data_IF_127657065584
#
_entry.id   IF_127657065584
#
_cell.length_a   1.000
_cell.length_b   1.000
_cell.length_c   1.000
_cell.angle_alpha   90.00
_cell.angle_beta   90.00
_cell.angle_gamma   90.00
#
_symmetry.space_group_name_H-M   'P 1'
#
loop_
_entity.id
_entity.type
_entity.pdbx_description
1 polymer ?
#
# COMPACT_ATOMS: atom_id res chain seq x y z
N UNK A 1 26.14 73.53 6.72
CA UNK A 1 24.93 74.58 7.47
C UNK A 1 24.03 73.83 6.15
N UNK A 2 23.33 73.11 6.61
CA UNK A 2 22.59 72.49 8.04
C UNK A 2 21.50 71.55 7.66
N UNK A 3 22.02 70.06 8.29
CA UNK A 3 20.29 69.13 8.79
C UNK A 3 19.98 68.57 7.12
N UNK A 4 20.13 66.97 7.25
CA UNK A 4 19.66 66.25 7.52
C UNK A 4 18.12 65.44 7.23
N UNK A 5 17.79 64.54 6.58
CA UNK A 5 16.89 63.63 6.93
C UNK A 5 17.47 62.27 6.78
N UNK A 6 17.82 61.41 7.66
CA UNK A 6 18.02 60.15 7.98
C UNK A 6 16.34 59.22 7.60
N UNK A 7 15.73 58.64 6.35
CA UNK A 7 15.52 57.22 7.03
C UNK A 7 15.32 56.28 5.62
N UNK A 8 15.71 54.95 6.11
CA UNK A 8 15.01 53.78 5.61
C UNK A 8 15.91 53.42 4.32
N UNK A 9 16.83 52.73 4.54
CA UNK A 9 17.58 51.87 3.36
C UNK A 9 17.84 50.63 4.34
N UNK A 10 16.62 49.89 4.88
CA UNK A 10 17.38 49.20 5.69
C UNK A 10 15.63 48.08 5.57
N UNK A 11 15.51 47.95 3.95
CA UNK A 11 13.98 47.17 3.59
C UNK A 11 14.64 45.66 2.69
N UNK A 12 14.90 44.27 3.63
CA UNK A 12 14.98 42.98 3.18
C UNK A 12 15.60 42.67 2.12
N UNK A 13 17.15 42.55 3.17
CA UNK A 13 17.70 41.39 2.87
C UNK A 13 17.47 40.24 4.33
N UNK A 14 15.91 39.93 3.87
CA UNK A 14 15.30 38.39 4.38
C UNK A 14 16.36 37.56 3.63
N UNK A 15 17.12 36.37 5.08
CA UNK A 15 17.74 35.72 4.59
C UNK A 15 16.16 34.91 4.46
N UNK A 16 16.37 34.04 3.04
CA UNK A 16 15.46 32.72 3.33
C UNK A 16 16.04 31.85 3.85
N UNK A 17 15.84 32.11 5.33
CA UNK A 17 15.83 30.68 5.80
C UNK A 17 14.89 30.07 5.16
N UNK A 18 15.62 28.85 4.15
CA UNK A 18 14.51 27.34 3.85
C UNK A 18 15.04 27.34 5.29
N UNK A 19 13.78 27.00 6.07
CA UNK A 19 14.07 26.33 7.11
C UNK A 19 13.88 24.80 6.22
N UNK A 20 14.92 24.01 5.92
CA UNK A 20 14.85 22.80 5.95
C UNK A 20 14.67 22.17 7.44
N UNK A 21 13.37 21.75 7.18
CA UNK A 21 12.30 21.44 8.00
C UNK A 21 12.64 19.65 8.56
N UNK A 22 13.58 20.15 9.12
CA UNK A 22 14.22 18.80 9.60
C UNK A 22 13.47 18.03 10.58
N UNK A 23 13.37 16.42 9.97
CA UNK A 23 12.84 15.72 10.68
C UNK A 23 13.35 14.80 11.86
N UNK A 24 13.38 15.92 12.57
CA UNK A 24 13.79 15.92 14.33
C UNK A 24 13.10 14.27 14.71
N UNK A 25 12.10 13.92 14.87
CA UNK A 25 11.53 12.97 14.85
C UNK A 25 12.13 11.40 14.83
N UNK A 26 12.75 11.59 14.20
CA UNK A 26 13.68 9.82 14.17
C UNK A 26 14.72 10.38 15.03
N UNK A 27 14.92 9.47 15.87
CA UNK A 27 15.92 9.15 16.83
C UNK A 27 16.81 7.59 16.43
N UNK A 28 18.19 7.50 16.32
CA UNK A 28 19.22 6.94 16.51
C UNK A 28 19.39 6.27 17.76
N UNK A 29 19.71 4.50 17.79
CA UNK A 29 20.14 4.14 18.90
C UNK A 29 19.97 2.63 18.66
N UNK A 30 20.72 2.20 19.73
CA UNK A 30 20.31 0.31 19.53
C UNK A 30 18.91 0.22 19.67
N UNK A 31 18.71 -1.35 19.35
CA UNK A 31 17.04 -1.81 19.61
C UNK A 31 16.59 -1.78 21.05
N UNK A 32 17.96 -2.39 21.65
CA UNK A 32 17.69 -2.40 23.43
C UNK A 32 17.04 -0.54 24.09
N UNK A 33 18.00 0.15 23.56
CA UNK A 33 17.94 1.36 23.91
C UNK A 33 16.65 2.12 23.43
N UNK A 34 16.15 1.76 22.05
CA UNK A 34 14.51 2.24 21.67
C UNK A 34 13.83 1.45 22.64
N UNK A 35 13.76 0.23 22.53
CA UNK A 35 12.89 -0.52 23.30
C UNK A 35 12.67 0.03 24.52
N UNK A 36 13.95 0.43 25.32
CA UNK A 36 13.84 1.26 26.50
C UNK A 36 13.28 2.24 26.72
N UNK A 37 13.29 3.11 25.87
CA UNK A 37 12.46 3.93 25.67
C UNK A 37 10.89 4.15 25.46
N UNK A 38 10.68 3.34 24.72
CA UNK A 38 9.09 2.73 23.99
C UNK A 38 8.25 2.50 25.47
N UNK A 39 9.51 1.80 26.07
CA UNK A 39 8.61 1.06 27.76
C UNK A 39 8.67 2.29 28.74
N UNK A 40 9.39 3.03 28.31
CA UNK A 40 9.61 4.23 29.84
C UNK A 40 8.50 5.06 29.29
N UNK A 41 8.19 5.60 28.40
CA UNK A 41 7.09 6.22 27.52
C UNK A 41 5.97 5.89 27.31
N UNK A 42 5.68 4.96 27.19
CA UNK A 42 4.20 4.14 27.33
C UNK A 42 3.63 4.50 25.48
N UNK A 43 4.85 4.39 24.95
CA UNK A 43 4.68 4.74 23.87
C UNK A 43 5.31 3.55 22.61
N UNK A 44 4.79 2.92 21.32
CA UNK A 44 5.32 2.07 20.25
C UNK A 44 6.28 2.87 19.50
N UNK A 45 7.02 1.73 18.85
CA UNK A 45 8.43 2.15 18.13
C UNK A 45 7.50 2.34 16.70
N UNK A 46 7.66 3.42 16.19
CA UNK A 46 7.55 3.53 14.52
C UNK A 46 8.85 3.29 13.91
N UNK A 47 9.19 2.05 12.94
CA UNK A 47 10.19 1.86 12.30
C UNK A 47 10.31 2.48 10.83
N UNK A 48 11.18 3.06 9.94
CA UNK A 48 10.66 3.16 8.81
C UNK A 48 12.15 2.76 8.52
N UNK A 49 11.45 1.77 7.30
CA UNK A 49 12.60 0.98 6.62
C UNK A 49 12.98 1.33 4.97
N UNK A 50 13.85 1.87 4.60
CA UNK A 50 14.58 2.67 3.74
C UNK A 50 15.61 2.02 3.00
N UNK A 51 16.02 2.42 1.98
CA UNK A 51 17.12 2.30 1.40
C UNK A 51 17.80 3.58 0.48
N UNK A 52 18.99 3.86 0.39
CA UNK A 52 19.43 4.67 -0.91
C UNK A 52 19.27 4.99 -2.21
N UNK A 53 18.16 5.92 -2.49
CA UNK A 53 18.19 5.90 -4.06
C UNK A 53 16.50 5.66 -4.60
N UNK A 54 15.74 5.51 -3.44
CA UNK A 54 14.55 4.76 -2.95
C UNK A 54 13.24 6.18 -3.14
N UNK A 55 12.52 6.05 -4.30
CA UNK A 55 12.29 7.55 -4.91
C UNK A 55 11.03 7.86 -3.84
N UNK A 56 10.20 6.94 -3.94
CA UNK A 56 8.84 6.74 -3.12
C UNK A 56 9.29 6.97 -1.02
N UNK A 57 10.48 6.69 -0.69
CA UNK A 57 11.27 6.59 0.39
C UNK A 57 11.52 8.16 0.56
N UNK A 58 12.16 9.20 -0.40
CA UNK A 58 12.31 10.31 -0.60
C UNK A 58 11.34 11.13 -0.75
N UNK A 59 9.86 10.74 -1.51
CA UNK A 59 8.86 11.26 -1.33
C UNK A 59 8.10 11.46 -0.14
N UNK A 60 7.74 10.54 0.60
CA UNK A 60 7.50 10.12 2.54
C UNK A 60 8.39 11.26 2.72
N UNK A 61 9.84 11.22 3.13
CA UNK A 61 10.57 11.94 3.82
C UNK A 61 10.82 13.52 3.29
N UNK A 62 10.04 14.00 2.04
CA UNK A 62 9.84 15.80 1.71
C UNK A 62 9.11 16.15 1.90
N UNK A 63 8.03 14.93 1.86
CA UNK A 63 6.57 15.61 1.40
C UNK A 63 5.59 15.29 2.71
N UNK A 64 5.89 14.69 3.75
CA UNK A 64 4.72 13.42 4.43
C UNK A 64 4.92 13.98 5.63
N UNK A 65 6.63 13.55 6.39
CA UNK A 65 7.50 13.51 7.07
C UNK A 65 7.08 14.49 7.99
N UNK A 66 8.12 15.80 7.34
CA UNK A 66 8.21 17.27 7.69
C UNK A 66 6.73 17.69 8.38
N UNK A 67 6.07 17.25 8.11
CA UNK A 67 4.70 18.28 8.03
C UNK A 67 4.38 18.58 9.41
N UNK A 68 4.22 19.65 10.06
CA UNK A 68 3.78 19.87 11.39
C UNK A 68 2.72 19.10 11.77
N UNK A 69 1.88 18.84 11.66
CA UNK A 69 0.66 17.78 11.61
C UNK A 69 1.25 16.05 12.22
N UNK A 70 1.88 15.81 11.05
CA UNK A 70 2.41 14.41 10.80
C UNK A 70 3.42 14.63 11.98
N UNK A 71 4.35 15.23 12.18
CA UNK A 71 6.13 15.67 12.71
C UNK A 71 5.04 15.43 13.91
N UNK A 72 4.57 16.28 14.66
CA UNK A 72 3.85 16.42 15.98
C UNK A 72 3.09 15.47 16.42
N UNK A 73 2.33 15.12 15.48
CA UNK A 73 1.18 13.32 15.89
C UNK A 73 2.35 12.55 16.36
N UNK A 74 4.29 12.16 15.46
CA UNK A 74 4.45 11.02 15.88
C UNK A 74 5.39 11.30 16.79
N UNK A 75 6.05 12.69 17.61
CA UNK A 75 6.65 12.90 18.46
C UNK A 75 6.19 13.22 19.72
N UNK A 76 4.41 13.25 19.49
CA UNK A 76 3.58 12.82 20.75
C UNK A 76 2.95 11.76 21.38
N UNK A 77 3.22 10.76 19.88
CA UNK A 77 3.09 9.09 20.52
C UNK A 77 3.84 8.05 19.97
N UNK A 78 4.93 8.26 19.31
CA UNK A 78 6.15 7.20 18.78
C UNK A 78 7.18 7.42 19.35
N UNK A 79 7.94 6.66 19.45
CA UNK A 79 9.74 6.46 19.42
C UNK A 79 10.08 6.10 17.90
N UNK A 80 10.14 7.01 17.11
CA UNK A 80 10.51 7.33 16.03
C UNK A 80 12.11 6.54 15.93
N UNK A 81 11.72 5.84 14.71
CA UNK A 81 13.67 5.61 14.35
C UNK A 81 13.41 4.87 12.73
N UNK A 82 14.75 5.06 12.02
CA UNK A 82 15.21 4.74 10.83
C UNK A 82 16.04 3.78 10.54
N UNK A 83 15.63 2.74 9.58
CA UNK A 83 16.71 1.72 9.24
C UNK A 83 17.07 1.71 7.19
N UNK A 84 18.71 1.90 6.89
CA UNK A 84 18.80 1.51 5.83
C UNK A 84 19.50 0.47 5.80
N UNK A 85 18.58 -0.73 4.60
CA UNK A 85 18.15 -1.59 4.89
C UNK A 85 19.40 -2.49 4.31
N UNK A 86 20.09 -1.56 3.35
CA UNK A 86 21.18 -2.52 2.64
C UNK A 86 22.76 -1.72 2.98
N UNK A 87 22.60 -0.65 4.25
CA UNK A 87 23.33 -0.45 4.82
C UNK A 87 23.87 -1.04 6.48
N UNK A 88 22.56 -1.03 7.16
CA UNK A 88 22.50 -1.79 8.38
C UNK A 88 22.16 -3.03 8.72
N UNK A 89 22.64 -4.30 9.46
CA UNK A 89 22.28 -5.42 9.16
C UNK A 89 21.24 -5.27 9.94
N UNK A 90 20.78 -4.90 11.14
CA UNK A 90 19.36 -4.80 11.63
C UNK A 90 18.56 -4.47 10.93
N UNK A 91 18.30 -3.69 10.00
CA UNK A 91 17.35 -3.27 8.96
C UNK A 91 17.06 -4.71 7.94
N UNK A 92 18.03 -5.68 7.42
CA UNK A 92 18.27 -7.04 6.81
C UNK A 92 17.38 -7.56 7.65
N UNK A 93 17.58 -7.81 9.16
CA UNK A 93 17.27 -8.86 10.13
C UNK A 93 15.65 -8.73 10.20
N UNK A 94 15.21 -7.18 10.13
CA UNK A 94 13.90 -6.61 9.75
C UNK A 94 13.24 -7.38 8.81
N UNK A 95 13.99 -7.25 7.85
CA UNK A 95 13.42 -7.31 6.69
C UNK A 95 13.09 -8.94 6.34
N UNK A 96 14.16 -9.88 7.04
CA UNK A 96 13.78 -11.30 7.29
C UNK A 96 12.36 -11.58 8.29
N UNK A 97 12.44 -10.96 9.55
CA UNK A 97 11.90 -11.48 10.04
C UNK A 97 10.55 -11.47 9.74
N UNK A 98 10.20 -10.01 8.81
CA UNK A 98 8.48 -9.12 8.92
C UNK A 98 8.05 -9.48 7.25
N UNK A 99 9.16 -10.19 6.44
CA UNK A 99 8.78 -10.43 4.99
C UNK A 99 8.87 -9.10 4.30
N UNK A 100 9.60 -8.24 4.40
CA UNK A 100 9.93 -7.27 3.99
C UNK A 100 10.63 -6.81 2.07
N UNK A 101 9.47 -6.64 1.36
CA UNK A 101 10.33 -7.35 -0.09
C UNK A 101 10.27 -5.92 -0.86
N UNK A 102 9.34 -5.04 -0.49
CA UNK A 102 9.42 -3.63 -1.19
C UNK A 102 9.52 -2.35 -0.08
N UNK A 103 10.11 -1.31 -0.68
CA UNK A 103 10.36 -0.04 0.20
C UNK A 103 9.48 1.35 -0.36
N UNK A 104 8.60 2.33 0.31
CA UNK A 104 9.66 2.27 2.08
C UNK A 104 8.26 1.20 2.40
N UNK A 105 8.59 0.68 4.13
CA UNK A 105 7.92 -0.37 5.17
C UNK A 105 8.42 0.29 5.96
N UNK A 106 6.94 0.49 6.85
CA UNK A 106 7.02 1.10 8.27
C UNK A 106 5.95 0.38 8.91
N UNK A 107 7.25 -0.13 10.52
CA UNK A 107 6.64 -1.40 11.16
C UNK A 107 6.39 -0.80 12.58
N UNK A 108 4.81 -1.02 13.17
CA UNK A 108 4.95 -0.50 14.09
C UNK A 108 4.98 -1.21 15.14
N UNK A 109 6.10 -1.46 16.32
CA UNK A 109 5.98 -2.42 17.56
C UNK A 109 6.03 -1.49 18.82
N UNK A 110 5.45 -2.68 19.45
CA UNK A 110 5.14 -2.35 21.10
C UNK A 110 7.01 -2.07 21.76
N UNK A 111 6.68 -1.64 22.73
CA UNK A 111 7.76 -1.75 23.63
C UNK A 111 8.41 -2.81 23.99
N UNK A 112 7.88 -4.23 24.10
CA UNK A 112 7.75 -5.65 24.41
C UNK A 112 8.35 -6.32 23.21
N UNK A 113 8.27 -5.61 22.03
CA UNK A 113 8.77 -6.46 20.80
C UNK A 113 7.89 -6.84 19.58
N UNK A 114 6.35 -6.58 20.26
CA UNK A 114 5.16 -7.40 19.90
C UNK A 114 4.99 -6.22 18.57
N UNK A 115 4.46 -7.16 17.02
CA UNK A 115 4.26 -6.29 15.91
C UNK A 115 2.65 -5.94 16.29
N UNK A 116 2.65 -4.82 16.52
CA UNK A 116 1.29 -4.13 16.21
C UNK A 116 0.25 -3.91 14.72
N UNK A 117 1.46 -3.80 13.62
CA UNK A 117 0.91 -3.47 12.31
C UNK A 117 2.69 -3.05 11.36
N UNK A 118 2.36 -3.36 10.40
CA UNK A 118 3.04 -2.88 9.07
C UNK A 118 2.00 -2.15 8.59
N UNK A 119 2.85 -0.96 7.48
CA UNK A 119 2.34 0.00 6.30
C UNK A 119 3.71 -0.24 5.21
N UNK A 120 3.24 -0.16 3.49
CA UNK A 120 4.28 0.02 3.18
C UNK A 120 3.72 1.26 1.99
N UNK A 121 5.04 1.77 1.07
CA UNK A 121 4.58 2.64 0.16
C UNK A 121 4.54 4.07 0.30
N UNK A 122 4.91 5.04 -0.56
CA UNK A 122 4.17 6.07 -0.22
C UNK A 122 2.32 6.17 -0.20
N UNK A 123 2.40 7.35 1.03
CA UNK A 123 1.07 7.26 1.50
C UNK A 123 0.65 9.03 1.49
N UNK A 124 -0.01 9.84 1.06
CA UNK A 124 -0.74 10.65 0.50
C UNK A 124 -0.70 11.28 2.83
N UNK A 125 -0.22 12.64 2.65
CA UNK A 125 0.04 13.27 4.66
C UNK A 125 -1.52 12.75 5.35
N UNK A 126 -2.94 12.56 4.66
CA UNK A 126 -4.07 12.75 5.10
C UNK A 126 -4.22 10.96 5.76
N UNK A 127 -3.58 10.49 4.44
CA UNK A 127 -4.04 8.27 4.20
C UNK A 127 -2.29 7.99 5.91
N UNK A 128 -1.47 9.02 5.98
CA UNK A 128 -0.26 8.62 6.83
C UNK A 128 -0.60 8.63 7.79
N UNK A 129 -1.24 10.29 7.94
CA UNK A 129 -2.23 10.35 9.45
C UNK A 129 -3.14 9.45 10.23
N UNK A 130 -4.15 8.95 8.80
CA UNK A 130 -4.54 7.97 9.34
C UNK A 130 -4.43 6.52 9.39
N UNK A 131 -3.49 5.83 9.51
CA UNK A 131 -2.76 5.06 9.43
C UNK A 131 -1.75 5.08 11.08
N UNK A 132 -1.08 6.21 11.34
CA UNK A 132 -0.30 6.80 12.59
C UNK A 132 -1.84 6.17 13.76
N UNK A 133 -3.04 7.13 13.64
CA UNK A 133 -3.92 7.29 14.37
C UNK A 133 -4.34 5.90 14.75
N UNK A 134 -4.75 4.58 13.75
CA UNK A 134 -5.41 3.45 13.56
C UNK A 134 -4.83 2.84 14.36
N UNK A 135 -3.09 3.06 14.21
CA UNK A 135 -1.96 2.53 14.89
C UNK A 135 -2.04 2.38 16.33
N UNK A 136 -2.28 3.95 16.66
CA UNK A 136 -2.41 4.40 18.08
C UNK A 136 -3.28 3.44 19.07
N UNK A 137 -4.50 3.23 18.02
CA UNK A 137 -5.74 2.98 18.47
C UNK A 137 -5.81 1.24 19.22
N UNK A 138 -5.01 0.53 17.90
CA UNK A 138 -4.63 -0.47 17.90
C UNK A 138 -3.78 -0.80 19.32
N UNK A 139 -2.64 -0.02 19.54
CA UNK A 139 -1.81 -0.24 20.17
C UNK A 139 -2.66 0.06 21.44
N UNK A 140 -3.05 0.77 22.05
CA UNK A 140 -4.02 1.42 23.40
C UNK A 140 -4.92 -0.05 23.44
N UNK A 141 -5.34 -0.59 22.77
CA UNK A 141 -7.01 -1.57 22.30
C UNK A 141 -5.55 -2.83 22.48
N UNK A 142 -4.49 -3.08 22.61
CA UNK A 142 -3.45 -4.20 22.79
C UNK A 142 -3.86 -4.96 22.18
N UNK A 143 -3.87 -4.78 20.28
CA UNK A 143 -4.01 -5.31 19.50
C UNK A 143 -2.73 -5.69 18.78
N UNK A 144 -2.40 -7.16 18.09
CA UNK A 144 -1.23 -7.16 17.66
C UNK A 144 -1.40 -8.31 16.95
N UNK A 145 -0.43 -8.22 15.99
CA UNK A 145 0.17 -9.55 15.04
C UNK A 145 0.60 -10.85 15.73
N UNK A 146 -0.14 -11.61 15.85
CA UNK A 146 0.35 -12.47 16.75
C UNK A 146 1.02 -13.62 16.55
N UNK A 147 1.11 -13.64 14.62
CA UNK A 147 1.89 -14.37 14.22
C UNK A 147 3.31 -14.49 14.13
N UNK A 148 3.65 -13.08 14.51
CA UNK A 148 5.06 -13.25 14.90
C UNK A 148 5.57 -13.23 16.05
N UNK A 149 6.96 -13.76 16.62
CA UNK A 149 7.29 -13.68 17.65
C UNK A 149 7.50 -12.38 17.95
N UNK A 150 8.07 -12.09 19.69
CA UNK A 150 8.68 -10.74 19.95
C UNK A 150 10.12 -10.64 19.98
N UNK A 151 10.76 -11.53 19.24
CA UNK A 151 11.81 -11.62 19.06
C UNK A 151 12.28 -11.71 18.07
N UNK A 152 13.46 -11.33 17.42
CA UNK A 152 14.41 -11.05 16.11
C UNK A 152 14.53 -12.35 15.52
N UNK A 153 15.10 -13.31 16.05
CA UNK A 153 15.12 -14.82 15.96
C UNK A 153 14.12 -15.53 16.14
N UNK A 154 14.69 -16.28 14.95
CA UNK A 154 13.74 -16.93 14.12
C UNK A 154 14.23 -18.13 13.76
N UNK A 155 13.51 -19.53 13.84
CA UNK A 155 13.83 -20.97 13.40
C UNK A 155 13.18 -21.08 11.58
N UNK A 156 13.87 -20.10 11.24
CA UNK A 156 13.32 -20.10 9.86
C UNK A 156 14.34 -21.09 8.98
N UNK A 157 14.26 -22.22 7.99
CA UNK A 157 15.14 -23.09 7.06
C UNK A 157 16.01 -22.51 6.41
N UNK A 158 17.28 -23.02 6.18
CA UNK A 158 18.44 -22.20 5.88
C UNK A 158 17.36 -21.25 4.37
N UNK A 159 17.65 -21.71 3.16
CA UNK A 159 17.02 -21.65 1.79
C UNK A 159 16.18 -20.20 2.32
N UNK A 160 14.97 -20.31 3.55
CA UNK A 160 14.41 -18.67 3.47
C UNK A 160 15.31 -17.53 3.56
N UNK A 161 16.42 -18.30 4.79
CA UNK A 161 17.59 -17.35 5.36
C UNK A 161 18.33 -16.55 3.85
N UNK A 162 18.67 -17.92 2.99
CA UNK A 162 19.40 -17.23 1.69
C UNK A 162 18.95 -16.17 0.62
N UNK A 163 17.09 -16.63 0.92
CA UNK A 163 16.14 -15.89 0.18
C UNK A 163 16.38 -14.00 0.89
N UNK A 164 16.57 -13.82 1.93
CA UNK A 164 16.91 -12.28 2.29
C UNK A 164 18.48 -11.50 2.79
N UNK A 165 19.63 -12.92 3.14
CA UNK A 165 20.47 -12.72 2.83
C UNK A 165 21.83 -12.74 2.14
N UNK A 166 21.29 -13.30 0.82
CA UNK A 166 22.15 -13.54 -0.55
C UNK A 166 22.03 -12.02 -1.29
N UNK A 167 23.43 -12.22 -1.55
CA UNK A 167 23.65 -11.05 -2.96
C UNK A 167 22.25 -10.58 -4.07
N UNK A 168 22.14 -11.82 -4.19
CA UNK A 168 20.74 -11.97 -5.25
C UNK A 168 19.64 -12.16 -4.47
N UNK A 169 18.68 -11.61 -4.40
CA UNK A 169 17.38 -12.35 -4.39
C UNK A 169 16.97 -13.09 -4.71
N UNK A 170 16.96 -14.59 -4.47
CA UNK A 170 16.88 -15.44 -5.64
C UNK A 170 15.28 -16.19 -4.72
N UNK A 171 14.05 -16.50 -5.64
CA UNK A 171 13.17 -17.49 -4.95
C UNK A 171 13.97 -18.82 -4.38
N UNK A 172 13.39 -19.49 -3.77
CA UNK A 172 13.92 -20.89 -3.14
C UNK A 172 13.64 -21.75 -4.44
N UNK A 173 14.18 -23.25 -3.96
CA UNK A 173 13.52 -24.01 -4.83
C UNK A 173 12.29 -24.88 -4.41
N UNK A 174 11.40 -25.05 -5.46
CA UNK A 174 9.57 -25.54 -5.19
C UNK A 174 9.76 -26.85 -4.55
N UNK A 175 10.80 -27.59 -4.92
CA UNK A 175 10.58 -28.75 -4.25
C UNK A 175 11.10 -28.52 -2.73
N UNK A 176 12.03 -28.05 -2.52
CA UNK A 176 12.57 -27.95 -0.82
C UNK A 176 11.75 -27.33 -0.16
N UNK A 177 10.85 -26.02 -0.75
CA UNK A 177 10.05 -25.49 -0.20
C UNK A 177 8.81 -26.29 0.21
N UNK A 178 8.28 -27.16 -0.42
CA UNK A 178 7.48 -28.22 -0.51
C UNK A 178 7.38 -29.08 0.68
N UNK A 179 8.51 -29.52 0.50
CA UNK A 179 9.02 -30.97 1.36
C UNK A 179 9.06 -30.27 2.93
N UNK A 180 9.56 -29.13 3.44
CA UNK A 180 9.98 -28.50 4.25
C UNK A 180 8.40 -28.31 4.50
N UNK A 181 7.43 -27.63 3.87
CA UNK A 181 6.12 -27.24 4.24
C UNK A 181 5.28 -29.06 4.98
N UNK A 182 5.26 -30.27 3.92
CA UNK A 182 4.97 -31.39 4.37
C UNK A 182 5.56 -31.68 5.75
N UNK A 183 6.38 -31.82 5.86
CA UNK A 183 6.91 -31.84 7.76
C UNK A 183 5.91 -31.20 8.71
N UNK A 184 5.63 -30.41 8.41
CA UNK A 184 5.47 -29.24 9.60
C UNK A 184 3.63 -29.89 10.29
N UNK A 185 3.50 -29.53 11.04
CA UNK A 185 2.24 -30.30 12.36
C UNK A 185 1.67 -28.86 12.69
N UNK A 186 2.32 -27.49 12.69
CA UNK A 186 1.35 -26.53 13.68
C UNK A 186 1.31 -25.66 11.92
N UNK A 187 0.37 -25.45 10.89
CA UNK A 187 0.18 -24.97 10.11
C UNK A 187 0.37 -23.35 10.05
N UNK A 188 -0.06 -23.03 11.35
CA UNK A 188 0.20 -20.97 11.79
C UNK A 188 1.39 -21.00 12.39
N UNK A 189 2.07 -21.81 12.32
CA UNK A 189 3.37 -21.36 13.22
C UNK A 189 4.31 -20.27 12.13
N UNK A 190 4.87 -19.09 12.70
CA UNK A 190 5.45 -17.99 12.26
C UNK A 190 6.76 -18.63 11.17
N UNK A 191 7.18 -19.43 11.13
CA UNK A 191 8.14 -19.83 9.91
C UNK A 191 7.55 -20.60 8.75
N UNK A 192 6.32 -21.09 9.75
CA UNK A 192 5.56 -22.25 8.17
C UNK A 192 5.08 -21.27 7.49
N UNK A 193 4.14 -20.31 8.01
CA UNK A 193 3.65 -18.91 6.92
C UNK A 193 5.10 -18.51 6.48
N UNK A 194 5.92 -17.94 6.69
CA UNK A 194 7.03 -17.39 6.23
C UNK A 194 7.02 -17.75 4.96
N UNK A 195 7.40 -19.33 5.08
CA UNK A 195 7.47 -19.90 3.79
C UNK A 195 6.74 -20.05 3.03
N UNK A 196 5.45 -20.18 3.17
CA UNK A 196 4.06 -20.07 2.35
C UNK A 196 4.61 -18.93 1.27
N UNK A 197 4.89 -17.62 2.00
CA UNK A 197 5.37 -16.43 1.30
C UNK A 197 6.57 -16.89 -0.24
N UNK A 198 7.08 -17.50 0.38
CA UNK A 198 8.29 -17.73 -1.17
C UNK A 198 7.66 -19.23 -1.73
N UNK A 199 6.76 -19.80 -1.31
CA UNK A 199 6.64 -21.12 -2.51
C UNK A 199 5.48 -20.66 -3.76
N UNK A 200 5.90 -21.03 -4.83
CA UNK A 200 4.91 -20.54 -5.83
C UNK A 200 3.84 -21.17 -5.79
N UNK A 201 3.67 -22.33 -5.58
CA UNK A 201 2.00 -23.21 -5.37
C UNK A 201 2.46 -24.19 -4.14
N UNK A 202 1.05 -23.76 -3.50
CA UNK A 202 1.08 -24.36 -2.04
C UNK A 202 0.86 -25.70 -1.98
N UNK A 203 1.13 -26.82 -1.47
CA UNK A 203 0.73 -27.75 -1.14
C UNK A 203 -0.87 -27.95 -1.15
N UNK A 204 -1.94 -29.19 -1.37
CA UNK A 204 -2.93 -29.08 -1.30
C UNK A 204 -3.89 -29.28 -0.07
N UNK A 205 -3.02 -29.53 1.20
CA UNK A 205 -3.72 -29.65 2.14
C UNK A 205 -3.04 -28.20 2.77
N UNK A 206 -2.16 -27.24 2.53
CA UNK A 206 -2.00 -25.96 2.38
C UNK A 206 -2.81 -25.31 2.20
N UNK A 207 -3.13 -25.42 0.61
CA UNK A 207 -3.95 -24.25 0.03
C UNK A 207 -5.38 -24.36 0.93
N UNK A 208 -6.18 -25.76 1.11
CA UNK A 208 -7.33 -25.82 1.84
C UNK A 208 -7.46 -25.53 3.26
N UNK A 209 -6.14 -25.53 3.67
CA UNK A 209 -6.40 -25.19 4.98
C UNK A 209 -6.08 -23.18 5.23
N UNK A 210 -5.25 -22.74 4.31
CA UNK A 210 -5.06 -21.54 4.09
C UNK A 210 -6.34 -21.00 3.82
N UNK A 211 -7.79 -21.55 3.30
CA UNK A 211 -8.67 -20.67 2.34
C UNK A 211 -9.74 -21.08 3.31
N UNK A 212 -9.82 -21.93 4.18
CA UNK A 212 -10.45 -22.30 5.25
C UNK A 212 -10.50 -21.50 6.66
N UNK A 213 -8.87 -21.12 7.03
CA UNK A 213 -8.23 -20.38 8.17
C UNK A 213 -8.49 -18.82 7.74
N UNK A 214 -8.55 -18.56 6.47
CA UNK A 214 -8.62 -17.07 5.86
C UNK A 214 -8.29 -15.97 6.52
N UNK A 215 -9.18 -16.21 7.48
CA UNK A 215 -9.59 -14.95 8.45
C UNK A 215 -8.66 -14.80 9.58
N UNK A 216 -8.30 -16.06 10.43
CA UNK A 216 -7.20 -16.26 11.39
C UNK A 216 -5.78 -16.12 10.70
N UNK A 217 -5.28 -16.38 9.40
CA UNK A 217 -3.74 -16.03 9.19
C UNK A 217 -3.91 -14.11 9.06
N UNK A 218 -5.38 -13.72 8.34
CA UNK A 218 -4.87 -12.11 8.36
C UNK A 218 -4.67 -11.83 9.91
N UNK A 219 -5.67 -12.03 11.07
CA UNK A 219 -5.40 -11.43 12.01
C UNK A 219 -4.37 -11.77 12.91
N UNK A 220 -3.55 -13.15 12.61
CA UNK A 220 -2.60 -13.69 12.77
C UNK A 220 -0.72 -12.24 12.24
N UNK A 221 -1.07 -12.75 11.17
CA UNK A 221 -0.11 -11.93 10.18
C UNK A 221 -0.22 -10.52 9.16
N UNK A 222 -0.98 -10.34 9.34
CA UNK A 222 -1.39 -8.85 8.87
C UNK A 222 -2.15 -9.06 7.53
N UNK A 223 -2.78 -8.06 6.94
CA UNK A 223 -3.75 -8.29 5.67
C UNK A 223 -2.62 -8.29 4.20
N UNK A 224 -1.61 -7.77 4.41
CA UNK A 224 -0.60 -7.53 2.93
C UNK A 224 -0.15 -8.97 2.67
N UNK A 225 0.32 -9.50 3.42
CA UNK A 225 1.12 -10.63 3.47
C UNK A 225 0.39 -11.44 2.72
N UNK A 226 -0.84 -11.70 3.46
CA UNK A 226 -1.88 -12.47 3.22
C UNK A 226 -2.50 -12.60 1.65
N UNK A 227 -2.35 -11.35 1.52
CA UNK A 227 -2.87 -10.81 0.12
C UNK A 227 -2.25 -11.66 -0.66
N UNK A 228 -0.43 -11.69 -0.52
CA UNK A 228 0.66 -12.08 -1.55
C UNK A 228 0.11 -13.46 -1.05
N UNK A 229 -0.02 -14.53 -0.19
CA UNK A 229 -0.53 -15.90 -0.40
C UNK A 229 -1.46 -16.06 -1.32
N UNK A 230 -2.45 -15.35 -1.11
CA UNK A 230 -4.06 -15.38 -1.81
C UNK A 230 -3.83 -15.00 -3.40
N UNK A 231 -2.87 -14.55 -3.81
CA UNK A 231 -3.10 -13.62 -5.00
C UNK A 231 -1.94 -15.24 -5.82
N UNK A 232 -1.14 -16.15 -4.91
CA UNK A 232 -0.46 -16.88 -5.08
C UNK A 232 -0.93 -17.85 -5.89
N UNK A 233 -2.40 -18.18 -4.60
CA UNK A 233 -3.51 -19.28 -5.36
C UNK A 233 -4.27 -18.99 -6.28
N UNK A 234 -5.10 -17.73 -6.67
CA UNK A 234 -5.43 -17.18 -7.55
C UNK A 234 -4.94 -17.23 -9.12
N UNK A 235 -3.67 -16.58 -9.01
CA UNK A 235 -2.71 -17.12 -9.78
C UNK A 235 -2.78 -18.52 -10.37
N UNK A 236 -2.21 -19.44 -9.87
CA UNK A 236 -2.68 -20.80 -9.81
C UNK A 236 -4.26 -21.38 -10.43
N UNK A 237 -5.08 -20.92 -9.87
CA UNK A 237 -6.53 -20.82 -10.96
C UNK A 237 -6.54 -21.10 -12.08
N UNK A 238 -5.84 -19.83 -12.15
CA UNK A 238 -6.04 -19.12 -14.04
C UNK A 238 -5.10 -20.14 -14.74
N UNK A 239 -4.57 -21.01 -14.18
CA UNK A 239 -4.01 -21.46 -15.41
C UNK A 239 -4.93 -22.34 -15.90
N UNK A 240 -5.78 -23.21 -15.66
CA UNK A 240 -7.02 -23.69 -16.10
C UNK A 240 -7.75 -23.47 -17.01
N UNK A 241 -7.61 -21.82 -17.10
CA UNK A 241 -8.59 -21.17 -18.60
C UNK A 241 -7.59 -21.42 -19.46
N UNK A 242 -8.12 -21.17 -21.27
CA UNK A 242 -7.38 -21.19 -22.62
C UNK A 242 -6.81 -19.53 -22.27
N UNK A 243 -5.47 -19.76 -23.24
CA UNK A 243 -5.13 -18.50 -23.36
C UNK A 243 -5.92 -17.65 -24.03
N UNK A 244 -6.75 -17.97 -24.98
CA UNK A 244 -7.88 -17.03 -25.93
C UNK A 244 -8.80 -17.14 -24.96
N UNK A 245 -9.65 -15.92 -25.34
CA UNK A 245 -11.05 -15.85 -24.49
C UNK A 245 -11.88 -16.51 -24.87
N UNK A 246 -12.54 -17.45 -23.84
CA UNK A 246 -13.83 -18.28 -24.02
C UNK A 246 -14.90 -17.59 -23.20
N UNK A 247 -15.48 -17.06 -22.68
CA UNK A 247 -16.64 -16.66 -22.11
C UNK A 247 -17.37 -17.91 -21.21
N UNK A 248 -17.76 -18.57 -21.82
CA UNK A 248 -18.44 -20.02 -21.35
C UNK A 248 -17.13 -20.79 -20.42
N UNK A 249 -16.25 -20.92 -20.75
CA UNK A 249 -15.25 -21.37 -19.74
C UNK A 249 -15.26 -20.28 -18.72
N UNK A 250 -15.23 -18.76 -18.69
CA UNK A 250 -14.47 -18.15 -17.68
C UNK A 250 -15.68 -18.40 -16.59
N UNK A 251 -17.54 -18.15 -17.39
CA UNK A 251 -18.26 -18.22 -16.42
C UNK A 251 -18.20 -19.58 -15.99
N UNK A 252 -17.96 -20.48 -16.63
CA UNK A 252 -18.23 -22.16 -15.60
C UNK A 252 -17.13 -21.89 -14.82
N UNK A 253 -16.08 -21.19 -14.53
CA UNK A 253 -14.49 -21.56 -13.77
C UNK A 253 -15.23 -20.34 -12.76
N UNK A 254 -15.81 -18.98 -12.59
CA UNK A 254 -16.34 -18.33 -11.72
C UNK A 254 -17.12 -18.97 -10.55
N UNK A 255 -18.10 -19.39 -11.11
CA UNK A 255 -19.10 -20.50 -10.53
C UNK A 255 -18.33 -21.74 -9.95
N UNK A 256 -17.66 -22.06 -10.29
CA UNK A 256 -16.52 -23.23 -9.40
C UNK A 256 -15.50 -22.40 -8.64
N UNK A 257 -15.24 -21.42 -8.64
CA UNK A 257 -14.09 -20.66 -7.52
C UNK A 257 -15.44 -20.15 -6.65
N UNK A 258 -16.28 -19.69 -7.18
CA UNK A 258 -17.21 -18.91 -6.01
C UNK A 258 -17.64 -19.94 -5.13
N UNK A 259 -17.84 -21.22 -4.89
CA UNK A 259 -17.92 -22.52 -3.83
C UNK A 259 -16.79 -22.91 -3.42
N UNK A 260 -15.34 -22.29 -3.73
CA UNK A 260 -13.98 -22.71 -3.30
C UNK A 260 -13.92 -21.99 -1.96
N UNK A 261 -13.79 -20.13 -2.00
CA UNK A 261 -13.10 -18.83 -1.59
C UNK A 261 -14.92 -18.70 -1.06
N UNK A 262 -14.76 -17.85 0.51
CA UNK A 262 -15.39 -17.41 1.08
C UNK A 262 -16.45 -16.18 0.67
N UNK A 263 -17.96 -15.87 0.65
CA UNK A 263 -18.23 -14.79 0.32
C UNK A 263 -17.73 -13.46 0.49
N UNK A 264 -17.10 -13.00 1.82
CA UNK A 264 -16.35 -12.41 1.90
C UNK A 264 -15.15 -11.52 1.24
N UNK A 265 -14.63 -12.89 0.83
CA UNK A 265 -13.65 -12.83 -0.06
C UNK A 265 -14.08 -12.83 -1.75
N UNK A 266 -15.17 -12.79 -2.26
CA UNK A 266 -15.69 -13.23 -3.53
C UNK A 266 -15.66 -11.98 -3.94
N UNK A 267 -15.64 -11.11 -3.63
CA UNK A 267 -15.57 -9.40 -4.18
C UNK A 267 -14.71 -9.12 -5.22
N UNK A 268 -13.42 -9.46 -4.22
CA UNK A 268 -12.01 -9.23 -4.48
C UNK A 268 -11.55 -10.07 -5.82
N UNK A 269 -11.79 -11.60 -5.37
CA UNK A 269 -10.96 -12.38 -5.96
C UNK A 269 -11.81 -12.71 -7.19
N UNK A 270 -13.03 -12.50 -7.35
CA UNK A 270 -13.66 -12.32 -8.55
C UNK A 270 -13.29 -11.23 -9.62
N UNK A 271 -12.56 -10.01 -9.14
CA UNK A 271 -12.17 -9.00 -9.92
C UNK A 271 -11.01 -9.52 -10.33
N UNK A 272 -9.55 -9.78 -9.26
CA UNK A 272 -8.55 -10.28 -9.79
C UNK A 272 -8.76 -11.26 -11.38
N UNK A 273 -9.82 -12.03 -10.84
CA UNK A 273 -9.91 -13.32 -11.64
C UNK A 273 -10.05 -12.50 -13.26
N UNK A 274 -10.98 -11.64 -13.27
CA UNK A 274 -11.52 -10.77 -14.33
C UNK A 274 -10.28 -10.26 -14.88
N UNK A 275 -9.62 -9.01 -14.06
CA UNK A 275 -8.68 -8.27 -14.74
C UNK A 275 -7.43 -8.97 -15.10
N UNK A 276 -7.01 -10.31 -14.82
CA UNK A 276 -5.94 -11.19 -14.88
C UNK A 276 -6.19 -12.27 -16.19
N UNK A 277 -7.77 -12.26 -16.34
CA UNK A 277 -8.17 -13.13 -17.34
C UNK A 277 -8.71 -12.19 -18.55
N UNK A 278 -9.67 -11.54 -18.66
CA UNK A 278 -10.48 -10.95 -19.64
C UNK A 278 -9.33 -9.67 -20.35
N UNK A 279 -8.52 -8.82 -19.28
CA UNK A 279 -7.39 -7.61 -19.93
C UNK A 279 -6.41 -8.44 -19.60
N UNK A 280 -5.48 -9.49 -18.77
CA UNK A 280 -3.92 -9.41 -18.43
C UNK A 280 -4.09 -10.10 -20.28
N UNK A 281 -4.75 -11.31 -19.81
CA UNK A 281 -4.50 -12.78 -20.97
C UNK A 281 -4.87 -12.77 -22.46
N UNK A 282 -6.49 -12.37 -21.82
CA UNK A 282 -7.65 -11.74 -23.44
C UNK A 282 -7.23 -10.81 -24.03
N UNK A 283 -7.05 -9.82 -23.43
CA UNK A 283 -6.41 -8.05 -23.97
C UNK A 283 -7.74 -7.44 -24.59
N UNK A 284 -8.47 -8.00 -24.00
CA UNK A 284 -10.31 -7.38 -23.93
C UNK A 284 -10.32 -6.20 -22.60
N UNK A 285 -10.06 -5.34 -22.85
CA UNK A 285 -10.33 -4.36 -21.90
C UNK A 285 -11.94 -3.85 -21.70
N UNK A 286 -13.16 -4.09 -22.57
CA UNK A 286 -14.25 -3.95 -22.84
C UNK A 286 -14.95 -4.59 -22.05
N UNK A 287 -14.58 -6.08 -22.23
CA UNK A 287 -15.04 -7.28 -21.34
C UNK A 287 -14.88 -6.74 -19.94
N UNK A 288 -13.51 -6.58 -19.57
CA UNK A 288 -13.41 -6.55 -17.74
C UNK A 288 -14.30 -5.01 -17.44
N UNK A 289 -13.96 -3.99 -18.01
CA UNK A 289 -14.88 -2.87 -18.00
C UNK A 289 -16.44 -3.62 -17.11
N UNK A 290 -16.99 -3.81 -18.63
CA UNK A 290 -18.18 -4.17 -18.45
C UNK A 290 -18.40 -5.08 -17.25
N UNK A 291 -17.71 -5.97 -17.03
CA UNK A 291 -17.68 -7.36 -16.03
C UNK A 291 -17.67 -6.07 -14.88
N UNK A 292 -16.49 -5.51 -14.19
CA UNK A 292 -16.08 -4.41 -13.28
C UNK A 292 -17.67 -4.06 -13.13
N UNK A 293 -18.22 -3.27 -14.18
CA UNK A 293 -19.28 -2.90 -13.78
C UNK A 293 -20.65 -4.10 -13.76
N UNK A 294 -20.89 -4.82 -13.83
CA UNK A 294 -21.88 -5.58 -13.84
C UNK A 294 -21.84 -6.38 -12.16
N UNK A 295 -20.45 -6.34 -11.66
CA UNK A 295 -20.13 -6.99 -10.61
C UNK A 295 -20.26 -5.77 -9.66
N UNK A 296 -20.44 -4.39 -9.62
CA UNK A 296 -20.42 -3.53 -8.80
C UNK A 296 -18.78 -2.98 -7.90
N UNK A 297 -17.97 -3.29 -8.82
CA UNK A 297 -16.81 -2.82 -8.66
C UNK A 297 -16.41 -1.69 -7.80
N UNK A 298 -15.97 -1.25 -6.83
CA UNK A 298 -15.60 -0.33 -6.23
C UNK A 298 -14.54 0.08 -5.59
N UNK A 299 -13.46 -0.82 -6.29
CA UNK A 299 -11.92 -0.42 -5.92
C UNK A 299 -11.14 0.96 -5.98
N UNK A 300 -11.17 1.97 -5.54
CA UNK A 300 -10.10 2.83 -5.93
C UNK A 300 -9.02 2.64 -6.44
N UNK A 301 -8.21 2.09 -5.47
CA UNK A 301 -6.79 2.32 -6.28
C UNK A 301 -7.32 1.09 -7.72
N UNK A 302 -7.88 -0.16 -8.18
CA UNK A 302 -7.95 -0.47 -9.50
C UNK A 302 -8.49 0.59 -10.42
N UNK A 303 -9.13 1.13 -9.70
CA UNK A 303 -9.31 2.74 -10.80
C UNK A 303 -8.36 3.17 -11.15
N UNK A 304 -7.33 3.59 -9.85
CA UNK A 304 -6.16 4.11 -10.17
C UNK A 304 -5.29 3.62 -10.95
N UNK A 305 -4.87 2.39 -10.95
CA UNK A 305 -3.79 1.61 -11.75
C UNK A 305 -4.35 1.48 -13.12
N UNK A 306 -5.48 0.76 -13.34
CA UNK A 306 -5.77 0.53 -14.68
C UNK A 306 -6.01 1.75 -15.34
N UNK A 307 -6.16 2.86 -14.89
CA UNK A 307 -6.06 4.13 -15.77
C UNK A 307 -4.93 4.31 -16.42
N UNK A 308 -3.99 4.07 -15.74
CA UNK A 308 -2.22 3.26 -16.49
C UNK A 308 -2.46 2.73 -17.33
N UNK A 309 -2.39 1.53 -17.17
CA UNK A 309 -2.51 0.12 -18.27
C UNK A 309 -3.35 -0.10 -19.12
N UNK A 310 -4.54 0.79 -19.21
CA UNK A 310 -5.59 1.14 -19.82
C UNK A 310 -5.36 2.18 -20.73
N UNK A 311 -4.22 3.19 -20.42
CA UNK A 311 -4.03 4.68 -20.82
C UNK A 311 -4.30 4.91 -22.75
N UNK A 312 -3.38 3.81 -23.47
CA UNK A 312 -3.83 3.88 -25.16
C UNK A 312 -4.47 3.31 -25.14
N UNK A 313 -5.26 2.37 -24.91
CA UNK A 313 -6.93 2.29 -25.44
C UNK A 313 -7.82 3.08 -25.25
N UNK A 314 -7.84 3.63 -23.96
CA UNK A 314 -8.83 4.71 -23.38
C UNK A 314 -8.78 6.06 -24.40
N UNK A 315 -7.25 6.49 -24.82
CA UNK A 315 -6.99 7.70 -26.17
C UNK A 315 -7.31 7.34 -27.25
N UNK A 316 -7.59 6.06 -27.47
CA UNK A 316 -8.11 5.47 -29.21
C UNK A 316 -9.67 5.11 -28.97
N UNK A 317 -10.61 4.54 -28.21
CA UNK A 317 -11.59 4.20 -28.07
C UNK A 317 -12.54 5.02 -27.25
N UNK A 318 -13.07 5.78 -28.08
CA UNK A 318 -14.56 6.46 -26.74
C UNK A 318 -15.31 6.13 -25.87
N UNK A 319 -16.33 4.89 -27.39
CA UNK A 319 -17.05 4.14 -26.33
C UNK A 319 -16.14 3.15 -24.86
N UNK A 320 -14.59 3.10 -25.00
CA UNK A 320 -14.31 2.66 -23.64
C UNK A 320 -13.93 3.38 -22.59
N UNK A 321 -13.60 5.05 -22.91
CA UNK A 321 -13.37 5.72 -22.34
C UNK A 321 -14.99 6.21 -21.03
N UNK A 322 -15.80 5.87 -21.68
CA UNK A 322 -17.56 6.05 -21.55
C UNK A 322 -17.42 5.13 -20.20
N UNK A 323 -17.10 3.82 -20.76
CA UNK A 323 -17.36 2.61 -20.09
C UNK A 323 -16.66 2.75 -19.25
N UNK A 324 -15.07 3.37 -18.56
CA UNK A 324 -14.28 3.37 -17.75
C UNK A 324 -14.57 4.24 -16.69
N UNK A 325 -15.19 5.51 -17.31
CA UNK A 325 -15.77 6.78 -16.28
C UNK A 325 -16.82 6.10 -15.60
N UNK A 326 -17.88 5.23 -16.16
CA UNK A 326 -19.19 4.91 -15.59
C UNK A 326 -18.58 3.53 -14.95
N UNK A 327 -17.60 3.18 -14.70
CA UNK A 327 -16.88 1.71 -13.79
C UNK A 327 -16.47 2.47 -12.42
N UNK A 328 -15.92 3.88 -12.85
CA UNK A 328 -15.18 4.34 -12.15
C UNK A 328 -15.93 5.38 -10.78
N UNK A 329 -16.86 5.96 -11.27
CA UNK A 329 -18.07 6.52 -10.63
C UNK A 329 -18.04 6.42 -9.26
N UNK A 330 -18.65 4.93 -9.08
CA UNK A 330 -19.18 4.21 -7.66
C UNK A 330 -17.91 4.11 -7.08
N UNK A 331 -16.79 4.10 -7.07
CA UNK A 331 -15.59 4.43 -6.41
C UNK A 331 -14.88 5.37 -5.87
N UNK A 332 -15.30 6.81 -6.45
CA UNK A 332 -15.11 8.27 -5.91
C UNK A 332 -15.58 8.26 -4.77
N UNK A 333 -15.33 9.36 -3.77
CA UNK A 333 -15.32 10.05 -2.70
C UNK A 333 -14.59 11.28 -2.82
N UNK A 334 -15.25 12.61 -1.90
CA UNK A 334 -14.66 13.30 -1.82
C UNK A 334 -13.36 13.33 -0.98
N UNK A 335 -12.97 11.78 0.10
CA UNK A 335 -11.61 11.49 0.56
C UNK A 335 -10.73 10.86 -0.42
N UNK A 336 -11.38 10.07 -1.97
CA UNK A 336 -10.49 9.87 -2.75
C UNK A 336 -9.07 10.56 -3.35
N UNK A 337 -7.83 9.93 -3.49
CA UNK A 337 -6.73 10.58 -4.02
C UNK A 337 -6.59 11.82 -4.77
N UNK A 338 -6.17 13.03 -4.82
CA UNK A 338 -5.89 13.94 -5.67
C UNK A 338 -5.64 13.45 -6.88
N UNK A 339 -4.37 12.38 -6.82
CA UNK A 339 -4.57 11.88 -8.36
C UNK A 339 -5.54 11.27 -9.04
N UNK A 340 -6.26 10.52 -8.06
CA UNK A 340 -7.76 9.63 -9.20
C UNK A 340 -8.69 11.27 -9.07
N UNK A 341 -9.08 12.11 -8.09
CA UNK A 341 -9.61 12.69 -8.51
C UNK A 341 -9.80 13.93 -9.58
N UNK A 342 -8.32 14.15 -9.60
CA UNK A 342 -7.63 14.97 -11.06
C UNK A 342 -7.76 14.41 -12.35
N UNK A 343 -7.00 13.48 -12.17
CA UNK A 343 -7.81 12.26 -13.25
C UNK A 343 -8.90 11.90 -14.20
N UNK A 344 -9.84 11.53 -13.17
CA UNK A 344 -11.38 11.31 -13.65
C UNK A 344 -11.94 12.30 -14.08
N UNK A 345 -11.62 14.06 -13.62
CA UNK A 345 -11.95 15.29 -13.82
C UNK A 345 -12.08 15.79 -15.43
N UNK A 346 -10.91 15.40 -15.64
CA UNK A 346 -10.14 15.48 -17.30
C UNK A 346 -11.16 14.44 -17.91
N UNK A 347 -10.82 13.33 -17.26
CA UNK A 347 -11.63 12.31 -18.19
C UNK A 347 -12.80 13.06 -18.57
N UNK A 348 -13.17 13.35 -17.91
CA UNK A 348 -15.23 13.79 -17.36
C UNK A 348 -15.32 15.01 -18.41
N UNK A 349 -14.04 15.82 -18.70
CA UNK A 349 -14.31 17.28 -19.43
C UNK A 349 -15.23 17.63 -20.39
N UNK A 350 -15.12 16.51 -21.53
CA UNK A 350 -15.68 16.33 -22.79
C UNK A 350 -16.48 15.33 -22.59
N UNK A 351 -18.09 15.54 -22.26
CA UNK A 351 -19.00 14.84 -22.30
C UNK A 351 -19.62 14.66 -21.22
N UNK A 352 -19.12 14.33 -19.97
CA UNK A 352 -19.98 14.30 -18.92
C UNK A 352 -19.17 15.73 -17.76
N UNK A 353 -19.93 16.38 -18.17
CA UNK A 353 -19.31 17.99 -17.27
C UNK A 353 -19.54 17.92 -16.04
N UNK A 354 -20.70 17.63 -15.34
CA UNK A 354 -21.12 17.71 -14.29
C UNK A 354 -20.67 16.46 -13.26
N UNK A 355 -19.78 15.42 -13.37
CA UNK A 355 -19.36 14.68 -13.01
C UNK A 355 -17.81 15.37 -13.29
N UNK A 356 -17.38 15.76 -14.32
CA UNK A 356 -15.92 17.01 -14.28
C UNK A 356 -15.97 18.12 -12.97
N UNK A 357 -17.35 18.71 -12.86
CA UNK A 357 -17.37 20.12 -11.97
C UNK A 357 -17.09 19.33 -10.49
N UNK A 358 -18.03 17.92 -10.28
CA UNK A 358 -17.79 16.90 -9.09
C UNK A 358 -16.66 17.11 -8.67
N UNK A 359 -15.78 16.14 -9.50
CA UNK A 359 -14.31 15.94 -9.23
C UNK A 359 -13.66 16.82 -9.32
N UNK A 360 -13.54 17.95 -9.92
CA UNK A 360 -12.28 19.02 -9.78
C UNK A 360 -12.66 20.23 -8.40
N UNK A 361 -14.25 20.19 -7.97
CA UNK A 361 -14.71 20.55 -6.93
C UNK A 361 -13.50 19.87 -5.73
N UNK A 362 -13.88 18.36 -5.88
CA UNK A 362 -13.48 17.62 -4.60
C UNK A 362 -11.59 17.61 -4.66
N UNK A 363 -10.79 17.62 -6.22
CA UNK A 363 -9.86 17.97 -6.30
C UNK A 363 -9.08 19.17 -5.47
N UNK A 364 -9.57 20.22 -5.68
CA UNK A 364 -9.76 21.91 -5.40
C UNK A 364 -9.26 21.74 -3.75
N UNK A 365 -10.99 21.03 -3.06
CA UNK A 365 -11.04 21.08 -1.87
C UNK A 365 -9.58 20.29 -0.65
N UNK A 366 -9.36 19.18 -1.41
CA UNK A 366 -8.16 18.24 -1.13
C UNK A 366 -6.49 19.19 -1.14
N UNK A 367 -6.57 19.42 -2.63
CA UNK A 367 -5.45 20.40 -2.84
C UNK A 367 -5.68 20.97 -2.09
N UNK A 368 -6.16 21.87 -1.60
CA UNK A 368 -5.95 23.16 -0.36
C UNK A 368 -5.67 22.29 0.63
N UNK A 369 -6.84 21.88 1.31
CA UNK A 369 -6.41 20.73 2.98
C UNK A 369 -5.12 20.27 2.99
N UNK A 370 -4.12 20.60 1.71
CA UNK A 370 -2.91 19.71 1.44
C UNK A 370 -2.04 20.59 1.52
N UNK A 371 -2.18 22.02 1.74
CA UNK A 371 -1.60 23.19 1.37
C UNK A 371 -1.03 23.10 -0.16
N UNK A 372 -1.70 22.74 -1.16
CA UNK A 372 -0.94 22.87 -2.43
C UNK A 372 -2.02 23.61 -3.15
N UNK A 373 -0.85 24.46 -4.38
CA UNK A 373 -1.64 25.57 -5.23
C UNK A 373 -3.22 24.64 -5.55
N UNK A 374 -4.36 25.69 -5.40
CA UNK A 374 -5.77 25.24 -5.81
C UNK A 374 -6.11 26.43 -7.42
N UNK A 375 -5.46 27.16 -7.33
CA UNK A 375 -6.19 28.07 -8.58
C UNK A 375 -6.12 27.55 -9.89
N UNK A 376 -5.60 26.36 -10.20
CA UNK A 376 -5.62 25.80 -11.28
C UNK A 376 -7.18 25.03 -11.46
N UNK A 377 -7.37 24.64 -10.31
CA UNK A 377 -8.85 23.84 -10.35
C UNK A 377 -9.63 24.57 -10.54
N UNK A 378 -9.97 26.04 -9.92
CA UNK A 378 -10.99 26.90 -9.94
C UNK A 378 -10.78 27.41 -11.25
N UNK A 379 -9.71 27.48 -12.40
CA UNK A 379 -9.77 27.84 -13.96
C UNK A 379 -10.50 26.59 -14.61
N UNK A 380 -10.30 25.40 -14.27
CA UNK A 380 -10.88 24.21 -14.71
C UNK A 380 -12.67 24.49 -14.78
N UNK A 381 -12.90 24.93 -13.48
CA UNK A 381 -14.31 24.81 -13.14
C UNK A 381 -14.79 26.17 -13.62
N UNK A 382 -14.05 26.80 -13.96
CA UNK A 382 -15.22 27.98 -14.32
C UNK A 382 -15.14 28.10 -16.10
N UNK A 383 -14.19 27.53 -16.78
CA UNK A 383 -14.36 26.94 -18.18
C UNK A 383 -15.65 25.94 -18.65
N UNK A 384 -15.53 24.81 -17.31
CA UNK A 384 -17.01 24.17 -17.28
C UNK A 384 -18.56 25.02 -17.05
N UNK A 385 -18.41 26.02 -16.52
CA UNK A 385 -19.59 26.76 -16.73
C UNK A 385 -19.96 27.74 -17.02
N UNK A 386 -18.59 28.32 -18.47
CA UNK A 386 -18.95 29.00 -19.66
C UNK A 386 -19.64 27.56 -20.50
#
# INVERSE_FOLDING_TARGET
>A
MKYAIKALLLAGLLPLTAAAQDSTQFIKGSWKELTAKARKEHKPIFVDTYFEGCHACKDMEVKVFPRPEVKKYMEDNFVSTGYDVFKEAFGKELCAKYFMTGFPTYLIISGEGKLINTGAGYQEPAQFMKFLENNISRYKAGQYLTGFGNSLKTDDPEFYHTFFFAKDRKFPDSTAVKEYLLKQKDLLKESVFKVMLVCRNLPANYRAFYIKNRTTYIERFGADLNSNVLNGLLKQDLTVLPKQLDNAAFDAFLAKQQQVYSAVDWQEIQMYYAENYLYKTAKDAKAFLEFAIAHHDTNENRVRYMRFYMSAELEKQPGLKDLYIRWAAPALTAESSLEVLTSLAYMCRDGHKDAAKKYFTWAMAKATAMGQPAEYFQKELDKLGS
#
